data_IF_676219576444
#
_entry.id   IF_676219576444
#
_cell.length_a   1.000
_cell.length_b   1.000
_cell.length_c   1.000
_cell.angle_alpha   90.00
_cell.angle_beta   90.00
_cell.angle_gamma   90.00
#
_symmetry.space_group_name_H-M   'P 1'
#
loop_
_entity.id
_entity.type
_entity.pdbx_description
1 polymer ?
#
# COMPACT_ATOMS: atom_id res chain seq x y z
N UNK A 1 11.93 -14.83 11.60
CA UNK A 1 11.10 -13.79 10.53
C UNK A 1 11.71 -12.01 10.97
N UNK A 2 11.50 -11.70 12.36
CA UNK A 2 11.59 -10.38 12.45
C UNK A 2 13.44 -10.16 11.82
N UNK A 3 14.04 -10.97 12.29
CA UNK A 3 15.75 -10.39 11.67
C UNK A 3 15.83 -10.72 10.45
N UNK A 4 15.09 -11.63 9.64
CA UNK A 4 15.35 -11.54 8.25
C UNK A 4 14.27 -10.24 7.70
N UNK A 5 13.20 -9.86 8.41
CA UNK A 5 12.55 -8.22 7.67
C UNK A 5 13.80 -7.34 8.16
N UNK A 6 14.82 -6.92 8.95
CA UNK A 6 15.54 -6.14 9.68
C UNK A 6 16.32 -6.00 8.78
N UNK A 7 17.34 -7.39 8.10
CA UNK A 7 18.33 -7.13 7.30
C UNK A 7 18.08 -7.55 5.75
N UNK A 8 16.70 -7.83 5.15
CA UNK A 8 16.48 -8.12 4.01
C UNK A 8 17.05 -7.18 2.92
N UNK A 9 18.08 -7.21 2.03
CA UNK A 9 18.49 -6.76 1.26
C UNK A 9 17.68 -6.35 -0.13
N UNK A 10 16.46 -5.69 0.42
CA UNK A 10 16.11 -5.08 -1.07
C UNK A 10 16.47 -4.02 -1.59
N UNK A 11 16.48 -3.43 -2.63
CA UNK A 11 16.48 -2.39 -3.43
C UNK A 11 15.57 -1.98 -4.59
N UNK A 12 15.06 -0.84 -4.89
CA UNK A 12 14.40 -0.27 -5.85
C UNK A 12 15.01 0.29 -6.64
N UNK A 13 14.52 0.30 -7.82
CA UNK A 13 15.55 0.89 -9.09
C UNK A 13 14.62 1.07 -10.37
N UNK A 14 15.09 1.92 -11.23
CA UNK A 14 13.92 1.81 -12.20
C UNK A 14 12.63 1.51 -12.28
N UNK A 15 12.00 1.26 -10.88
CA UNK A 15 10.72 0.63 -11.07
C UNK A 15 10.69 -0.47 -10.94
N UNK A 16 11.95 -1.09 -10.64
CA UNK A 16 12.11 -2.28 -10.18
C UNK A 16 12.43 -2.72 -9.08
N UNK A 17 11.97 -4.12 -8.37
CA UNK A 17 12.67 -4.18 -6.72
C UNK A 17 13.47 -5.66 -7.06
N UNK A 18 14.72 -5.46 -6.32
CA UNK A 18 15.67 -6.47 -6.16
C UNK A 18 15.75 -6.54 -5.19
N UNK A 19 15.94 -8.19 -4.76
CA UNK A 19 16.65 -8.94 -3.37
C UNK A 19 17.75 -9.59 -3.71
N UNK A 20 18.66 -9.33 -2.62
CA UNK A 20 20.05 -9.98 -2.60
C UNK A 20 21.12 -9.28 -2.58
N UNK A 21 22.36 -9.45 -2.83
CA UNK A 21 23.89 -9.23 -2.17
C UNK A 21 24.18 -9.86 -3.45
N UNK A 22 24.38 -8.54 -4.50
CA UNK A 22 25.37 -9.14 -5.49
C UNK A 22 24.70 -9.86 -7.14
N UNK A 23 23.80 -10.81 -7.05
CA UNK A 23 23.18 -11.49 -8.35
C UNK A 23 22.31 -11.01 -7.49
N UNK A 24 21.21 -9.77 -8.19
CA UNK A 24 20.02 -9.64 -7.96
C UNK A 24 18.58 -10.24 -8.66
N UNK A 25 18.24 -10.61 -7.43
CA UNK A 25 16.75 -11.85 -7.58
C UNK A 25 15.72 -10.32 -8.16
N UNK A 26 15.41 -10.23 -9.18
CA UNK A 26 14.16 -9.11 -9.53
C UNK A 26 12.63 -9.87 -9.74
N UNK A 27 12.18 -9.52 -8.42
CA UNK A 27 11.03 -9.94 -7.78
C UNK A 27 9.69 -8.85 -8.02
N UNK A 28 9.96 -8.08 -9.07
CA UNK A 28 8.79 -7.00 -9.04
C UNK A 28 7.45 -7.49 -9.92
N UNK A 29 7.42 -8.66 -10.27
CA UNK A 29 6.29 -9.68 -11.06
C UNK A 29 5.87 -10.27 -9.35
N UNK A 30 6.70 -11.00 -8.79
CA UNK A 30 6.00 -11.69 -7.66
C UNK A 30 5.62 -11.06 -6.77
N UNK A 31 5.96 -9.90 -6.24
CA UNK A 31 5.46 -9.27 -5.00
C UNK A 31 3.95 -8.41 -5.45
N UNK A 32 3.89 -8.66 -6.76
CA UNK A 32 2.35 -8.20 -7.41
C UNK A 32 1.77 -9.53 -7.54
N UNK A 33 1.87 -10.82 -7.12
CA UNK A 33 1.09 -12.06 -7.28
C UNK A 33 0.40 -11.64 -5.71
N UNK A 34 -0.85 -12.50 -5.84
CA UNK A 34 -1.72 -12.88 -4.66
C UNK A 34 -1.09 -13.77 -3.83
N UNK A 35 -0.48 -14.51 -3.91
CA UNK A 35 0.50 -14.99 -3.11
C UNK A 35 0.96 -14.48 -2.01
N UNK A 36 2.10 -13.61 -2.81
CA UNK A 36 2.57 -12.45 -2.58
C UNK A 36 1.75 -11.82 -0.93
N UNK A 37 0.43 -11.20 -1.81
CA UNK A 37 -0.71 -10.42 -0.95
C UNK A 37 -0.80 -11.04 -0.27
N UNK A 38 -1.53 -12.57 -0.35
CA UNK A 38 -1.81 -13.10 1.09
C UNK A 38 -0.71 -13.46 2.30
N UNK A 39 0.42 -13.83 1.69
CA UNK A 39 1.91 -13.96 2.60
C UNK A 39 2.18 -12.71 3.16
N UNK A 40 1.79 -11.43 2.60
CA UNK A 40 2.03 -10.34 3.09
C UNK A 40 1.07 -9.80 4.28
N UNK A 41 -0.50 -10.22 4.11
CA UNK A 41 -1.34 -10.04 4.90
C UNK A 41 -0.95 -10.77 6.63
N UNK A 42 -0.55 -11.65 6.12
CA UNK A 42 0.05 -13.09 7.70
C UNK A 42 0.53 -12.26 8.11
N UNK A 43 1.41 -11.90 7.63
CA UNK A 43 3.17 -11.14 8.09
C UNK A 43 2.57 -10.37 8.46
N UNK A 44 1.86 -9.07 8.37
CA UNK A 44 1.95 -7.79 8.77
C UNK A 44 0.83 -7.81 10.05
N UNK A 45 0.45 -9.14 10.43
CA UNK A 45 0.11 -9.03 11.80
C UNK A 45 1.11 -9.50 13.11
N UNK A 46 2.57 -9.55 12.96
CA UNK A 46 3.04 -10.32 13.72
C UNK A 46 4.46 -8.89 14.01
N UNK A 47 3.75 -8.21 15.59
CA UNK A 47 4.74 -7.13 15.72
C UNK A 47 6.23 -7.12 16.28
N UNK A 48 6.72 -8.57 16.05
CA UNK A 48 8.51 -8.02 15.78
C UNK A 48 8.38 -8.00 14.57
N UNK A 49 7.82 -8.33 13.31
CA UNK A 49 8.32 -8.10 12.21
C UNK A 49 7.60 -6.77 11.66
N UNK A 50 7.06 -5.84 12.60
CA UNK A 50 6.24 -4.48 12.47
C UNK A 50 7.26 -3.62 12.62
N UNK A 51 8.13 -4.00 13.96
CA UNK A 51 9.20 -3.48 14.38
C UNK A 51 10.33 -3.35 13.85
N UNK A 52 10.93 -4.41 13.47
CA UNK A 52 11.97 -4.62 12.61
C UNK A 52 11.74 -3.95 11.22
N UNK A 53 10.89 -3.85 10.92
CA UNK A 53 10.24 -3.17 9.77
C UNK A 53 10.20 -1.40 9.96
N UNK A 54 9.76 -0.57 11.25
CA UNK A 54 9.37 0.63 11.11
C UNK A 54 10.57 1.43 10.71
N UNK A 55 11.98 1.45 11.34
CA UNK A 55 13.00 2.37 11.15
C UNK A 55 12.98 1.91 9.85
N UNK A 56 13.04 1.37 9.27
CA UNK A 56 13.47 0.78 7.48
C UNK A 56 12.36 1.90 6.61
N UNK A 57 11.12 1.64 7.15
CA UNK A 57 10.21 2.49 6.63
C UNK A 57 10.23 3.96 6.45
N UNK A 58 10.57 4.39 7.74
CA UNK A 58 11.16 5.56 8.39
C UNK A 58 12.34 6.42 7.18
N UNK A 59 13.40 5.48 6.60
CA UNK A 59 14.65 5.73 6.11
C UNK A 59 14.71 6.25 4.89
N UNK A 60 13.14 5.62 4.07
CA UNK A 60 12.69 6.35 3.29
C UNK A 60 12.49 7.49 2.79
N UNK A 61 11.79 8.34 3.84
CA UNK A 61 11.86 9.90 3.92
C UNK A 61 13.03 10.42 3.91
N UNK A 62 13.16 10.60 2.76
CA UNK A 62 14.31 11.74 2.02
C UNK A 62 13.83 13.11 1.32
N UNK A 63 14.80 14.24 1.56
CA UNK A 63 14.75 14.87 0.23
C UNK A 63 14.45 14.62 -1.19
N UNK A 64 13.47 14.92 -2.23
CA UNK A 64 12.40 16.42 -1.42
C UNK A 64 11.33 16.06 -1.24
N UNK A 65 11.27 14.59 -0.40
CA UNK A 65 10.11 14.32 0.42
C UNK A 65 9.78 12.86 -0.29
N UNK A 66 8.28 12.21 0.56
CA UNK A 66 8.48 10.89 0.17
C UNK A 66 5.98 10.61 0.01
N UNK A 67 6.21 9.98 -1.12
CA UNK A 67 4.85 9.24 -1.00
C UNK A 67 4.63 8.13 -0.69
N UNK A 68 4.25 7.84 0.45
CA UNK A 68 4.03 6.71 0.79
C UNK A 68 2.55 5.77 1.24
N UNK A 69 2.26 4.38 0.44
CA UNK A 69 1.16 4.01 0.61
C UNK A 69 1.21 3.00 1.34
N UNK A 70 0.02 2.10 1.90
CA UNK A 70 0.03 1.63 3.15
C UNK A 70 -1.41 1.89 3.82
N UNK A 71 -1.55 0.28 5.21
CA UNK A 71 -2.67 0.38 5.65
C UNK A 71 -2.59 1.13 6.84
N UNK A 72 -1.45 1.94 7.75
CA UNK A 72 -1.17 2.21 8.45
C UNK A 72 0.16 3.54 8.79
N UNK A 73 0.24 4.20 7.13
CA UNK A 73 1.19 5.13 6.95
C UNK A 73 0.97 6.35 7.62
N UNK A 74 -0.45 6.71 8.03
CA UNK A 74 -0.24 8.27 8.52
C UNK A 74 -0.47 7.95 10.04
N UNK A 75 -1.09 6.56 10.10
CA UNK A 75 -1.30 6.19 12.28
C UNK A 75 -0.20 5.94 13.09
N UNK A 76 0.47 5.32 12.06
CA UNK A 76 1.80 4.32 12.47
C UNK A 76 3.39 5.04 12.56
N UNK A 77 3.58 4.73 11.23
CA UNK A 77 4.81 5.11 10.46
C UNK A 77 5.38 6.61 10.08
N UNK A 78 4.04 7.37 9.36
CA UNK A 78 4.10 8.56 9.25
C UNK A 78 3.18 9.15 9.84
N UNK A 79 2.55 9.77 11.26
CA UNK A 79 2.25 10.38 11.95
C UNK A 79 1.76 11.37 11.58
N UNK A 80 3.58 12.26 11.54
CA UNK A 80 3.83 13.54 11.45
C UNK A 80 3.47 13.94 9.83
N UNK A 81 3.02 13.36 9.03
CA UNK A 81 2.90 13.07 7.57
C UNK A 81 1.46 14.68 7.31
N UNK A 82 2.52 16.08 6.54
CA UNK A 82 2.04 16.92 6.08
C UNK A 82 0.70 16.83 5.40
N UNK A 83 0.68 16.20 4.70
CA UNK A 83 -0.99 15.41 4.00
C UNK A 83 -1.38 13.92 4.01
N UNK A 84 -2.56 13.44 4.58
CA UNK A 84 -2.95 11.77 4.79
C UNK A 84 -4.11 11.87 3.54
N UNK A 85 -4.35 10.92 3.43
CA UNK A 85 -5.31 10.89 2.25
C UNK A 85 -5.62 9.11 2.51
N UNK A 86 -6.74 9.20 2.99
CA UNK A 86 -7.55 7.78 3.14
C UNK A 86 -8.62 7.01 1.74
N UNK A 87 -7.58 6.89 1.34
CA UNK A 87 -8.27 6.06 -0.33
C UNK A 87 -9.13 4.93 -0.22
N UNK A 88 -10.42 4.94 -0.56
CA UNK A 88 -11.43 4.08 -1.13
C UNK A 88 -11.88 3.48 -2.02
N UNK A 89 -11.95 2.45 -2.47
CA UNK A 89 -13.06 1.95 -3.43
C UNK A 89 -14.17 1.08 -3.07
N UNK A 90 -15.45 0.95 -3.45
CA UNK A 90 -16.34 -0.56 -3.29
C UNK A 90 -15.47 -1.61 -3.60
N UNK A 91 -15.93 -3.27 -3.31
CA UNK A 91 -15.33 -4.31 -3.44
C UNK A 91 -15.44 -4.73 -4.77
N UNK A 92 -16.45 -4.26 -5.24
CA UNK A 92 -16.97 -4.48 -6.76
C UNK A 92 -15.90 -3.89 -7.64
N UNK A 93 -16.00 -2.27 -7.38
CA UNK A 93 -14.65 -1.59 -8.08
C UNK A 93 -13.66 -1.92 -8.22
N UNK A 94 -13.00 -2.51 -7.00
CA UNK A 94 -11.49 -2.65 -7.11
C UNK A 94 -11.61 -4.64 -7.60
N UNK A 95 -12.42 -5.05 -7.73
CA UNK A 95 -12.70 -6.65 -7.79
C UNK A 95 -12.88 -6.50 -9.98
N UNK A 96 -13.14 -5.32 -10.14
CA UNK A 96 -13.57 -5.25 -11.74
C UNK A 96 -12.08 -4.27 -11.86
N UNK A 97 -10.82 -3.81 -11.27
CA UNK A 97 -10.18 -3.05 -11.91
C UNK A 97 -9.25 -4.29 -12.07
N UNK A 98 -8.87 -5.32 -10.70
CA UNK A 98 -8.64 -6.51 -10.85
C UNK A 98 -8.50 -7.43 -11.91
N UNK A 99 -9.56 -7.38 -11.86
CA UNK A 99 -10.04 -8.45 -12.98
C UNK A 99 -9.32 -7.94 -14.52
N UNK A 100 -9.56 -6.45 -14.83
CA UNK A 100 -9.43 -6.28 -16.07
C UNK A 100 -7.87 -6.34 -15.99
N UNK A 101 -7.02 -5.83 -15.15
CA UNK A 101 -5.53 -6.30 -14.79
C UNK A 101 -5.21 -7.10 -15.27
N UNK A 102 -5.59 -8.91 -15.00
CA UNK A 102 -5.71 -9.85 -15.41
C UNK A 102 -5.73 -10.49 -16.40
N UNK A 103 -6.43 -9.89 -17.07
CA UNK A 103 -6.93 -10.07 -18.53
C UNK A 103 -6.12 -10.00 -19.33
N UNK A 104 -5.59 -8.52 -19.35
CA UNK A 104 -4.54 -7.70 -20.16
C UNK A 104 -3.20 -8.23 -19.69
N UNK A 105 -2.99 -9.19 -18.89
CA UNK A 105 -1.65 -9.91 -18.88
C UNK A 105 -2.09 -11.09 -19.19
N UNK A 106 -3.39 -11.42 -19.71
CA UNK A 106 -3.18 -12.83 -20.34
C UNK A 106 -3.28 -13.75 -19.30
N UNK A 107 -4.19 -13.38 -18.30
CA UNK A 107 -3.87 -14.59 -17.06
C UNK A 107 -5.67 -14.25 -17.28
N UNK A 108 -6.26 -15.89 -16.37
CA UNK A 108 -7.50 -16.33 -16.40
C UNK A 108 -7.60 -15.60 -14.95
N UNK A 109 -9.17 -15.47 -14.90
CA UNK A 109 -9.73 -14.28 -13.55
C UNK A 109 -11.22 -14.52 -13.16
N UNK A 110 -11.52 -14.73 -12.40
CA UNK A 110 -13.01 -14.67 -11.41
C UNK A 110 -13.03 -13.80 -10.95
N UNK A 111 -14.41 -13.51 -11.32
CA UNK A 111 -14.70 -12.19 -11.24
C UNK A 111 -15.04 -12.28 -9.51
N UNK A 112 -16.14 -13.57 -9.16
CA UNK A 112 -16.89 -13.72 -8.08
C UNK A 112 -15.82 -14.12 -7.10
N UNK A 113 -14.99 -15.21 -7.33
CA UNK A 113 -13.18 -15.15 -6.54
C UNK A 113 -12.57 -14.12 -6.04
N UNK A 114 -12.15 -12.92 -7.02
CA UNK A 114 -11.83 -11.86 -6.65
C UNK A 114 -12.98 -11.03 -5.75
N UNK A 115 -13.88 -11.11 -6.16
CA UNK A 115 -14.71 -10.25 -4.94
C UNK A 115 -14.53 -11.09 -3.95
N UNK A 116 -14.73 -12.13 -3.74
CA UNK A 116 -14.84 -12.87 -2.57
C UNK A 116 -13.32 -12.62 -1.78
N UNK A 117 -12.71 -12.59 -2.45
CA UNK A 117 -11.20 -12.42 -2.01
C UNK A 117 -10.74 -11.23 -1.04
N UNK A 118 -11.09 -10.14 -2.06
CA UNK A 118 -11.16 -8.71 -1.59
C UNK A 118 -11.96 -8.59 -0.15
N UNK A 119 -13.22 -8.92 -0.26
CA UNK A 119 -14.24 -8.82 0.66
C UNK A 119 -13.72 -9.40 2.48
N UNK A 120 -12.95 -10.81 2.16
CA UNK A 120 -11.96 -11.76 3.04
C UNK A 120 -10.43 -10.44 3.70
N UNK A 121 -10.40 -10.07 2.70
CA UNK A 121 -9.13 -9.29 3.00
C UNK A 121 -9.89 -7.49 3.85
N UNK A 122 -10.59 -7.47 3.13
CA UNK A 122 -10.82 -6.03 4.02
C UNK A 122 -11.38 -6.52 5.41
N UNK A 123 -12.22 -7.54 5.78
CA UNK A 123 -12.35 -7.73 6.94
C UNK A 123 -11.44 -8.13 8.24
N UNK A 124 -9.97 -8.40 7.63
CA UNK A 124 -8.88 -9.38 8.04
C UNK A 124 -8.29 -7.90 8.45
N UNK A 125 -8.13 -7.00 7.67
CA UNK A 125 -7.23 -5.62 7.66
C UNK A 125 -8.00 -4.91 8.84
N UNK A 126 -9.62 -4.67 8.59
CA UNK A 126 -10.09 -3.81 9.52
C UNK A 126 -10.38 -4.67 11.20
N UNK A 127 -10.24 -6.38 11.49
CA UNK A 127 -10.34 -6.76 12.57
C UNK A 127 -8.50 -6.86 13.04
N UNK A 128 -7.92 -6.13 12.76
CA UNK A 128 -6.46 -6.43 12.69
C UNK A 128 -6.78 -6.25 14.29
N UNK A 129 -5.80 -6.63 15.20
CA UNK A 129 -5.94 -5.56 16.78
C UNK A 129 -4.74 -4.57 16.56
N UNK A 130 -3.84 -4.89 16.13
CA UNK A 130 -2.67 -3.91 15.93
C UNK A 130 -3.24 -3.11 14.53
N UNK A 131 -2.75 -2.03 14.74
CA UNK A 131 -2.73 -0.65 13.07
C UNK A 131 -3.84 -1.28 12.03
N UNK A 132 -5.01 -1.18 12.74
CA UNK A 132 -6.10 -1.32 11.88
C UNK A 132 -6.32 -0.21 10.85
N UNK A 133 -6.82 -0.78 9.65
CA UNK A 133 -6.98 0.19 8.67
C UNK A 133 -8.23 1.51 9.21
N UNK A 134 -7.62 2.19 9.66
CA UNK A 134 -8.77 3.20 10.20
C UNK A 134 -8.22 4.78 9.54
N UNK A 135 -9.40 5.33 9.18
CA UNK A 135 -9.70 6.62 8.83
C UNK A 135 -9.21 7.78 9.68
N UNK A 136 -8.35 8.38 9.37
CA UNK A 136 -8.03 9.22 10.65
C UNK A 136 -8.54 10.81 10.49
N UNK A 137 -8.82 11.55 11.86
CA UNK A 137 -9.91 13.26 11.45
C UNK A 137 -9.06 13.58 11.06
N UNK A 138 -7.69 14.00 10.41
CA UNK A 138 -6.68 14.90 9.85
C UNK A 138 -6.75 14.01 8.14
N UNK A 139 -7.59 12.93 7.76
CA UNK A 139 -7.54 12.29 6.59
C UNK A 139 -7.78 13.09 5.84
N UNK A 140 -7.84 13.63 4.88
CA UNK A 140 -8.43 13.32 3.47
C UNK A 140 -9.22 12.30 3.01
N UNK A 141 -10.82 12.32 2.80
CA UNK A 141 -11.47 11.14 2.31
C UNK A 141 -11.05 11.01 0.46
N UNK A 142 -10.52 10.01 -0.18
CA UNK A 142 -10.64 10.30 -1.36
C UNK A 142 -11.71 8.44 -1.68
N UNK A 143 -12.57 8.55 -2.39
CA UNK A 143 -13.47 7.60 -2.86
C UNK A 143 -13.47 7.78 -4.13
N UNK A 144 -12.79 6.62 -5.24
CA UNK A 144 -12.30 6.72 -6.03
C UNK A 144 -13.05 5.20 -6.60
N UNK A 145 -14.32 5.41 -6.19
CA UNK A 145 -15.58 4.11 -6.69
C UNK A 145 -15.91 4.49 -7.99
N UNK A 146 -15.83 5.37 -8.26
CA UNK A 146 -16.86 6.15 -9.61
C UNK A 146 -15.70 7.06 -10.48
N UNK A 147 -14.25 7.07 -9.46
CA UNK A 147 -13.27 7.92 -10.41
C UNK A 147 -12.26 6.99 -10.84
N UNK A 148 -11.88 7.71 -12.27
CA UNK A 148 -10.05 6.86 -12.92
C UNK A 148 -9.06 7.53 -12.42
N UNK A 149 -8.36 7.11 -12.67
CA UNK A 149 -6.85 7.34 -12.49
C UNK A 149 -6.38 9.06 -12.39
N UNK A 150 -6.45 9.49 -13.27
CA UNK A 150 -6.20 10.79 -13.45
C UNK A 150 -7.15 11.71 -12.67
N UNK A 151 -7.93 11.30 -12.14
CA UNK A 151 -9.44 12.21 -11.41
C UNK A 151 -8.56 12.34 -10.03
N UNK A 152 -8.09 11.66 -9.66
CA UNK A 152 -7.69 10.61 -8.45
C UNK A 152 -6.25 11.00 -8.18
N UNK A 153 -6.02 11.19 -9.31
CA UNK A 153 -4.17 12.17 -9.35
C UNK A 153 -4.64 13.71 -8.76
N UNK A 154 -5.32 14.16 -9.60
CA UNK A 154 -5.76 15.74 -9.77
C UNK A 154 -6.78 15.84 -8.21
N UNK A 155 -7.37 14.88 -7.50
CA UNK A 155 -7.48 15.81 -6.44
C UNK A 155 -6.52 15.55 -5.62
N UNK A 156 -5.36 14.56 -5.24
CA UNK A 156 -4.77 14.54 -4.73
C UNK A 156 -3.75 16.08 -4.58
N UNK A 157 -3.40 16.28 -6.09
CA UNK A 157 -2.37 17.48 -6.25
C UNK A 157 -2.83 18.87 -5.87
N UNK A 158 -4.25 18.80 -5.71
CA UNK A 158 -5.35 19.62 -5.26
C UNK A 158 -4.92 19.90 -3.85
N UNK A 159 -5.34 18.79 -2.99
CA UNK A 159 -4.52 18.52 -1.74
C UNK A 159 -3.27 19.34 -1.00
N UNK A 160 -2.28 18.56 -2.08
CA UNK A 160 -0.74 19.14 -1.71
C UNK A 160 -0.69 21.03 -2.18
N UNK A 161 -1.11 21.20 -2.86
CA UNK A 161 -1.20 22.22 -3.59
C UNK A 161 -1.91 23.61 -2.75
N UNK A 162 -2.98 22.97 -1.67
CA UNK A 162 -3.69 23.60 -0.13
C UNK A 162 -2.87 23.49 1.03
N UNK A 163 -1.77 22.69 1.01
CA UNK A 163 -1.33 22.10 1.92
C UNK A 163 -0.08 23.27 1.94
N UNK A 164 0.69 23.48 1.02
CA UNK A 164 2.35 23.91 0.51
C UNK A 164 1.68 25.59 0.47
N UNK A 165 0.68 25.99 0.54
CA UNK A 165 -0.22 27.33 0.82
C UNK A 165 -0.56 27.94 2.14
N UNK A 166 -0.58 26.61 2.82
CA UNK A 166 -1.05 27.19 4.38
C UNK A 166 0.14 26.88 4.88
N UNK A 167 0.75 28.85 5.83
CA UNK A 167 1.91 28.42 6.23
C UNK A 167 1.80 27.71 7.95
N UNK A 168 2.28 27.04 8.03
CA UNK A 168 2.79 26.70 9.66
C UNK A 168 2.45 27.71 10.93
#
# INVERSE_FOLDING_TARGET
MAALAATLPARFEGGRVLLGEGADCDVTDEIRSEACSVGASRVAVLAAVRTALLDRQRDYRAAPGLVAEGRDMGSVIFPDAGLKVFLTASAEARAERRYKQLIEKGLAANMESLLKDLQERDARDAARPVAPLLKLPDAALLDTTQRNVDEAVAFVLDLVGQVAKSPG
#
